data_IF_708752510323
#
_entry.id   IF_708752510323
#
_cell.length_a   1.000
_cell.length_b   1.000
_cell.length_c   1.000
_cell.angle_alpha   90.00
_cell.angle_beta   90.00
_cell.angle_gamma   90.00
#
_symmetry.space_group_name_H-M   'P 1'
#
loop_
_entity.id
_entity.type
_entity.pdbx_description
1 polymer ?
#
# COMPACT_ATOMS: atom_id res chain seq x y z
N UNK A 1 -5.21 13.47 -37.94
CA UNK A 1 -4.70 12.09 -37.18
C UNK A 1 -4.67 12.04 -35.61
N UNK A 2 -4.98 10.95 -34.68
CA UNK A 2 -4.97 11.50 -33.43
C UNK A 2 -6.18 11.67 -32.53
N UNK A 3 -7.17 10.51 -33.02
CA UNK A 3 -8.28 10.35 -32.40
C UNK A 3 -8.54 8.37 -31.68
N UNK A 4 -7.69 8.27 -32.18
CA UNK A 4 -8.16 6.68 -32.31
C UNK A 4 -7.41 5.53 -31.22
N UNK A 5 -6.52 6.11 -30.74
CA UNK A 5 -6.21 5.61 -29.14
C UNK A 5 -7.11 5.94 -27.70
N UNK A 6 -8.55 6.65 -28.06
CA UNK A 6 -8.98 6.86 -27.16
C UNK A 6 -10.20 5.80 -26.76
N UNK A 7 -10.41 5.00 -27.81
CA UNK A 7 -11.75 3.85 -27.65
C UNK A 7 -11.17 2.93 -27.58
N UNK A 8 -9.20 2.23 -27.63
CA UNK A 8 -9.21 0.82 -26.94
C UNK A 8 -8.79 1.03 -25.80
N UNK A 9 -8.34 2.53 -25.15
CA UNK A 9 -8.26 2.60 -24.01
C UNK A 9 -9.20 2.35 -23.11
N UNK A 10 -10.81 3.38 -23.32
CA UNK A 10 -11.68 2.98 -22.93
C UNK A 10 -11.90 1.45 -23.22
N UNK A 11 -11.64 0.80 -23.73
CA UNK A 11 -12.34 -0.77 -23.88
C UNK A 11 -11.36 -1.63 -22.76
N UNK A 12 -10.03 -1.21 -22.84
CA UNK A 12 -8.84 -1.84 -21.87
C UNK A 12 -9.60 -1.09 -20.63
N UNK A 13 -10.07 -0.07 -19.92
CA UNK A 13 -10.46 0.35 -19.15
C UNK A 13 -12.21 -0.72 -18.21
N UNK A 14 -12.95 -0.90 -19.24
CA UNK A 14 -14.57 -1.48 -19.34
C UNK A 14 -13.37 -3.42 -18.91
N UNK A 15 -12.88 -4.01 -20.12
CA UNK A 15 -12.45 -5.40 -19.90
C UNK A 15 -11.43 -5.78 -18.83
N UNK A 16 -10.52 -4.72 -17.95
CA UNK A 16 -10.16 -4.71 -16.48
C UNK A 16 -10.53 -5.32 -15.54
N UNK A 17 -12.05 -4.96 -15.50
CA UNK A 17 -13.34 -4.98 -14.49
C UNK A 17 -13.22 -6.71 -14.21
N UNK A 18 -12.97 -7.60 -15.38
CA UNK A 18 -13.61 -8.90 -15.17
C UNK A 18 -12.64 -10.06 -15.27
N UNK A 19 -10.93 -9.87 -15.90
CA UNK A 19 -9.94 -10.56 -15.51
C UNK A 19 -8.98 -10.74 -14.42
N UNK A 20 -9.71 -10.26 -12.99
CA UNK A 20 -9.09 -9.42 -11.87
C UNK A 20 -8.87 -10.63 -10.78
N UNK A 21 -9.02 -11.97 -10.75
CA UNK A 21 -9.18 -12.54 -9.96
C UNK A 21 -8.53 -13.82 -10.07
N UNK A 22 -7.70 -13.74 -11.19
CA UNK A 22 -7.00 -14.69 -11.71
C UNK A 22 -5.61 -14.76 -11.75
N UNK A 23 -5.11 -16.26 -10.80
CA UNK A 23 -3.61 -15.91 -11.09
C UNK A 23 -2.98 -17.07 -11.17
N UNK A 24 -1.67 -17.14 -11.88
CA UNK A 24 -0.82 -17.68 -12.33
C UNK A 24 0.52 -18.32 -11.65
N UNK A 25 0.73 -19.16 -11.04
CA UNK A 25 1.96 -18.95 -10.52
C UNK A 25 2.71 -20.24 -10.58
N UNK A 26 4.29 -20.25 -10.90
CA UNK A 26 5.08 -21.80 -10.65
C UNK A 26 5.20 -21.73 -8.73
N UNK A 27 4.38 -22.55 -8.31
CA UNK A 27 4.29 -22.45 -6.92
C UNK A 27 4.47 -23.80 -6.32
N UNK A 28 4.95 -24.26 -5.47
CA UNK A 28 4.52 -25.42 -4.49
C UNK A 28 3.98 -25.41 -3.15
N UNK A 29 2.82 -26.04 -2.58
CA UNK A 29 2.35 -25.79 -1.62
C UNK A 29 2.38 -23.52 -1.05
N UNK A 30 2.09 -23.46 -1.92
CA UNK A 30 2.43 -21.63 -2.07
C UNK A 30 3.00 -20.93 -1.97
N UNK A 31 4.45 -22.02 -2.03
CA UNK A 31 5.78 -21.36 -1.94
C UNK A 31 5.95 -21.19 -3.46
N UNK A 32 6.78 -19.83 -4.07
CA UNK A 32 7.12 -19.26 -5.57
C UNK A 32 7.15 -18.32 -6.05
N UNK A 33 7.10 -18.46 -6.99
CA UNK A 33 6.47 -16.88 -7.48
C UNK A 33 4.51 -16.99 -8.46
N UNK A 34 3.92 -16.13 -8.68
CA UNK A 34 2.67 -15.79 -8.75
C UNK A 34 2.38 -14.40 -9.49
N UNK A 35 1.60 -14.90 -10.32
CA UNK A 35 1.17 -13.35 -11.17
C UNK A 35 -0.12 -13.13 -11.09
N UNK A 36 -0.48 -12.14 -10.85
CA UNK A 36 -2.06 -11.96 -10.44
C UNK A 36 -2.59 -12.44 -8.88
N UNK A 37 -4.01 -12.80 -8.69
CA UNK A 37 -4.48 -12.46 -7.24
C UNK A 37 -4.54 -14.34 -6.21
N UNK A 38 -3.69 -14.47 -6.54
CA UNK A 38 -3.49 -15.49 -4.99
C UNK A 38 -3.91 -15.17 -3.77
N UNK A 39 -4.88 -16.19 -2.96
CA UNK A 39 -5.48 -16.04 -1.98
C UNK A 39 -4.22 -15.66 -0.78
N UNK A 40 -3.58 -17.04 -1.13
CA UNK A 40 -2.28 -17.33 -0.28
C UNK A 40 -1.00 -17.27 -1.30
N UNK A 41 0.36 -16.52 -0.63
CA UNK A 41 1.70 -16.79 -1.17
C UNK A 41 2.70 -16.65 -0.38
N UNK A 42 3.96 -17.33 -0.23
CA UNK A 42 5.23 -17.35 0.29
C UNK A 42 6.26 -17.37 -1.22
N UNK A 43 6.89 -16.17 -1.55
CA UNK A 43 7.45 -15.49 -2.18
C UNK A 43 7.29 -14.56 -2.76
N UNK A 44 7.36 -14.71 -4.52
CA UNK A 44 7.57 -13.53 -4.96
C UNK A 44 5.95 -13.09 -5.99
N UNK A 45 4.98 -11.87 -5.60
CA UNK A 45 3.87 -11.58 -6.10
C UNK A 45 3.78 -10.77 -7.20
N UNK A 46 3.63 -10.71 -8.10
CA UNK A 46 3.50 -9.71 -9.00
C UNK A 46 1.87 -9.07 -9.77
N UNK A 47 1.02 -8.08 -9.02
CA UNK A 47 -0.39 -8.58 -9.43
C UNK A 47 -0.52 -6.79 -10.02
N UNK A 48 -1.55 -6.88 -10.94
CA UNK A 48 -2.12 -5.62 -11.61
C UNK A 48 -2.98 -4.90 -10.42
N UNK A 49 -3.67 -5.31 -9.70
CA UNK A 49 -4.78 -4.81 -8.65
C UNK A 49 -5.38 -5.60 -7.71
N UNK A 50 -4.94 -5.65 -6.36
CA UNK A 50 -5.33 -6.48 -5.10
C UNK A 50 -6.82 -5.92 -5.20
N UNK A 51 -7.44 -7.54 -5.32
CA UNK A 51 -9.09 -8.10 -4.88
C UNK A 51 -8.99 -8.82 -3.26
N UNK A 52 -8.73 -9.79 -3.31
CA UNK A 52 -8.86 -11.31 -2.76
C UNK A 52 -7.87 -11.87 -2.16
N UNK A 53 -6.71 -10.89 -2.05
CA UNK A 53 -5.56 -11.52 -1.03
C UNK A 53 -5.70 -11.35 0.34
N UNK A 54 -5.52 -12.73 0.66
CA UNK A 54 -5.85 -12.34 2.12
C UNK A 54 -3.79 -12.56 2.83
N UNK A 55 -3.24 -13.34 2.42
CA UNK A 55 -1.79 -13.35 3.34
C UNK A 55 -0.60 -13.67 2.03
N UNK A 56 0.38 -12.54 2.36
CA UNK A 56 1.74 -12.60 1.50
C UNK A 56 2.78 -12.67 2.70
N UNK A 57 3.53 -13.51 2.27
CA UNK A 57 4.84 -13.47 2.73
C UNK A 57 5.88 -13.69 1.84
N UNK A 58 7.30 -12.34 1.99
CA UNK A 58 8.08 -12.14 0.91
C UNK A 58 7.90 -10.68 0.32
N UNK A 59 7.63 -10.72 -0.74
CA UNK A 59 7.76 -9.53 -1.50
C UNK A 59 6.58 -9.65 -2.72
N UNK A 60 5.85 -8.40 -2.60
CA UNK A 60 4.43 -8.17 -3.49
C UNK A 60 5.06 -6.57 -4.31
N UNK A 61 4.78 -6.87 -5.31
CA UNK A 61 4.52 -5.54 -6.42
C UNK A 61 2.97 -5.46 -7.21
N UNK A 62 2.70 -4.30 -6.70
CA UNK A 62 0.65 -4.20 -7.30
C UNK A 62 1.31 -2.76 -8.48
N UNK A 63 0.17 -2.71 -9.26
CA UNK A 63 1.26 -1.94 -10.34
C UNK A 63 -0.27 -0.95 -10.48
N UNK A 64 -1.88 -1.15 -9.65
CA UNK A 64 -2.70 -0.44 -9.93
C UNK A 64 -3.03 -0.13 -8.44
N UNK A 65 -4.31 0.92 -8.08
CA UNK A 65 -4.62 0.71 -6.82
C UNK A 65 -5.94 -0.74 -7.10
N UNK A 66 -5.54 -1.18 -5.51
CA UNK A 66 -6.59 -2.33 -4.98
C UNK A 66 -7.72 -2.17 -4.84
N UNK A 67 -8.97 -2.97 -4.98
CA UNK A 67 -9.68 -3.00 -4.49
C UNK A 67 -9.77 -2.69 -2.92
N UNK A 68 -10.98 -2.58 -2.05
CA UNK A 68 -11.23 -2.75 -0.50
C UNK A 68 -10.77 -4.20 -0.28
N UNK A 69 -9.48 -3.98 0.61
CA UNK A 69 -8.63 -5.27 0.86
C UNK A 69 -8.83 -5.89 2.23
N UNK A 70 -10.02 -5.27 3.05
CA UNK A 70 -9.65 -5.59 4.29
C UNK A 70 -9.25 -6.88 5.75
N UNK A 71 -8.58 -7.50 4.22
CA UNK A 71 -8.09 -8.38 5.09
C UNK A 71 -6.98 -9.39 4.68
N UNK A 72 -6.16 -8.25 3.78
CA UNK A 72 -4.46 -8.62 3.28
C UNK A 72 -3.70 -8.21 3.93
N UNK A 73 -3.11 -9.15 4.95
CA UNK A 73 -1.85 -9.29 5.80
C UNK A 73 -0.44 -9.68 4.92
N UNK A 74 0.37 -8.72 4.69
CA UNK A 74 1.39 -8.57 4.08
C UNK A 74 2.49 -8.55 4.81
N UNK A 75 3.47 -9.51 4.95
CA UNK A 75 4.53 -9.72 5.81
C UNK A 75 5.80 -9.69 4.39
N UNK A 76 6.85 -8.53 5.04
CA UNK A 76 7.92 -8.48 4.23
C UNK A 76 8.20 -7.20 3.47
N UNK A 77 8.15 -7.20 2.55
CA UNK A 77 8.38 -5.82 0.94
C UNK A 77 7.52 -5.80 -0.01
N UNK A 78 6.37 -4.78 0.71
CA UNK A 78 5.30 -4.13 -0.60
C UNK A 78 5.92 -3.43 -1.31
N UNK A 79 5.49 -3.39 -2.71
CA UNK A 79 5.89 -2.38 -3.73
C UNK A 79 4.53 -1.87 -4.58
N UNK A 80 3.90 -1.12 -4.06
CA UNK A 80 2.62 -0.22 -4.75
C UNK A 80 3.21 0.98 -5.81
N UNK A 81 2.60 0.90 -7.36
CA UNK A 81 3.65 1.93 -8.21
C UNK A 81 2.05 2.87 -8.18
N UNK A 82 1.29 2.96 -7.41
CA UNK A 82 -0.22 3.86 -7.20
C UNK A 82 0.20 4.00 -5.99
N UNK A 83 -0.71 3.10 -5.41
CA UNK A 83 -0.83 2.90 -3.47
C UNK A 83 -0.89 1.39 -3.18
N UNK A 84 0.21 0.90 -2.19
CA UNK A 84 -0.05 -0.44 -1.66
C UNK A 84 -1.03 -0.26 -0.84
N UNK A 85 -2.15 -1.20 -0.62
CA UNK A 85 -3.28 -1.37 0.04
C UNK A 85 -3.45 -2.48 0.86
N UNK A 86 -3.29 -2.90 2.05
CA UNK A 86 -3.62 -3.68 3.06
C UNK A 86 -3.87 -3.53 4.49
N UNK A 87 -4.76 -4.30 5.19
CA UNK A 87 -5.18 -4.07 6.41
C UNK A 87 -4.13 -4.21 7.27
N UNK A 88 -3.32 -4.84 6.83
CA UNK A 88 -1.93 -5.02 8.16
C UNK A 88 -0.66 -5.55 6.97
N UNK A 89 0.62 -4.33 7.19
CA UNK A 89 1.98 -4.16 6.55
C UNK A 89 2.74 -4.62 7.90
N UNK A 90 3.55 -5.79 7.74
CA UNK A 90 4.77 -5.81 8.69
C UNK A 90 5.81 -5.78 7.86
N UNK A 91 6.70 -4.86 7.76
CA UNK A 91 7.77 -4.60 7.02
C UNK A 91 8.32 -3.31 6.79
N UNK A 92 8.25 -3.54 5.05
CA UNK A 92 8.54 -1.82 4.27
C UNK A 92 7.22 -1.63 3.21
N UNK A 93 6.88 -1.19 3.44
CA UNK A 93 5.88 -0.62 2.22
C UNK A 93 6.61 0.79 1.57
N UNK A 94 6.12 0.61 -0.11
CA UNK A 94 7.00 2.08 -0.92
C UNK A 94 5.97 1.93 -1.44
N UNK A 95 5.01 2.96 -1.93
CA UNK A 95 4.67 3.67 -2.75
C UNK A 95 4.38 4.77 -3.43
N UNK A 96 4.48 4.62 -4.48
CA UNK A 96 4.83 5.64 -6.10
C UNK A 96 4.02 6.83 -5.79
N UNK A 97 2.30 6.75 -4.80
CA UNK A 97 2.08 8.25 -4.82
C UNK A 97 1.83 7.96 -3.61
N UNK A 98 0.76 6.72 -3.17
CA UNK A 98 0.64 6.90 -1.20
C UNK A 98 0.74 5.42 -0.89
N UNK A 99 0.72 5.38 0.75
CA UNK A 99 0.76 3.80 1.38
C UNK A 99 -0.45 4.11 1.95
N UNK A 100 -1.27 3.06 1.55
CA UNK A 100 -2.86 2.80 2.65
C UNK A 100 -2.78 1.35 3.81
N UNK A 101 -3.33 1.53 4.95
CA UNK A 101 -3.22 0.62 5.48
C UNK A 101 -3.83 0.83 6.61
N UNK A 102 -4.41 0.11 7.62
CA UNK A 102 -5.35 0.08 8.88
C UNK A 102 -4.12 -0.27 9.64
N UNK A 103 -2.91 -0.93 9.77
CA UNK A 103 -1.73 -0.97 10.26
C UNK A 103 -0.62 -1.32 9.37
N UNK A 104 0.54 -0.48 9.79
CA UNK A 104 1.60 -0.25 9.41
C UNK A 104 2.75 -0.78 10.65
N UNK A 105 3.06 -1.78 10.59
CA UNK A 105 4.06 -2.11 11.47
C UNK A 105 5.40 -2.20 10.62
N UNK A 106 6.61 -1.07 10.75
CA UNK A 106 7.94 -0.76 10.19
C UNK A 106 8.06 -0.05 9.45
N UNK A 107 8.39 -0.01 8.69
CA UNK A 107 8.83 1.22 7.45
C UNK A 107 7.86 1.56 6.15
N UNK A 108 7.24 2.84 6.00
CA UNK A 108 6.33 3.43 4.94
C UNK A 108 7.07 4.46 4.48
N UNK A 109 7.26 4.51 2.79
CA UNK A 109 7.86 5.40 2.00
C UNK A 109 6.65 5.90 0.65
N UNK A 110 6.37 6.95 1.10
CA UNK A 110 5.31 7.18 0.25
C UNK A 110 5.48 8.72 -0.78
N UNK A 111 5.58 8.44 -2.11
CA UNK A 111 5.80 9.76 -2.93
C UNK A 111 5.15 11.04 -2.59
N UNK A 112 3.82 10.72 -1.96
CA UNK A 112 2.95 11.82 -1.96
C UNK A 112 2.49 11.64 -0.53
N UNK A 113 2.36 10.83 0.03
CA UNK A 113 1.23 10.84 1.35
C UNK A 113 1.16 9.27 1.91
N UNK A 114 0.76 9.16 3.24
CA UNK A 114 0.28 7.98 4.27
C UNK A 114 -0.92 7.99 4.53
N UNK A 115 -1.97 7.30 4.28
CA UNK A 115 -3.42 6.91 5.38
C UNK A 115 -2.78 5.58 6.18
N UNK A 116 -2.27 6.17 7.44
CA UNK A 116 -2.53 4.81 7.89
C UNK A 116 -3.51 4.83 9.40
N UNK A 117 -4.08 4.22 9.90
CA UNK A 117 -4.77 4.41 10.74
C UNK A 117 -3.78 3.99 12.38
N UNK A 118 -3.26 2.77 12.18
CA UNK A 118 -1.76 2.63 13.36
C UNK A 118 -0.51 2.44 12.78
N UNK A 119 0.22 2.97 12.59
CA UNK A 119 1.40 3.33 12.62
C UNK A 119 2.46 3.18 13.92
N UNK A 120 3.50 1.82 13.79
CA UNK A 120 4.43 1.27 14.29
C UNK A 120 5.60 1.27 13.89
N UNK A 121 6.50 2.20 13.65
CA UNK A 121 7.62 2.57 13.35
C UNK A 121 8.31 3.52 12.71
N UNK A 122 8.63 3.57 11.33
CA UNK A 122 8.98 5.11 10.74
C UNK A 122 7.93 4.78 9.21
N UNK A 123 7.55 6.36 9.38
CA UNK A 123 6.61 6.66 8.05
C UNK A 123 7.05 7.97 7.83
N UNK A 124 7.05 8.03 6.33
CA UNK A 124 7.32 8.76 5.48
C UNK A 124 6.79 9.52 4.17
N UNK A 125 5.85 10.41 4.64
CA UNK A 125 4.93 10.92 3.24
C UNK A 125 5.63 12.18 2.59
N UNK A 126 5.76 12.19 1.34
CA UNK A 126 6.53 12.88 0.41
C UNK A 126 5.88 14.17 0.71
N UNK A 127 4.37 14.20 1.11
CA UNK A 127 4.02 15.91 1.14
C UNK A 127 3.53 15.67 2.70
N UNK A 128 2.58 14.75 3.14
CA UNK A 128 2.37 14.58 4.79
C UNK A 128 1.32 13.35 4.86
N UNK A 129 1.12 12.69 6.40
CA UNK A 129 0.45 11.97 6.37
C UNK A 129 -0.82 12.26 7.72
N UNK A 130 -1.57 11.16 7.47
CA UNK A 130 -2.74 11.12 8.04
C UNK A 130 -2.74 9.89 9.07
N UNK A 131 -2.90 9.87 9.93
CA UNK A 131 -2.80 8.30 10.89
C UNK A 131 -4.04 8.69 11.97
N UNK A 132 -4.61 7.95 12.95
CA UNK A 132 -5.08 7.70 14.26
C UNK A 132 -4.17 7.77 15.30
N UNK A 133 -3.34 6.78 15.13
CA UNK A 133 -2.07 6.59 15.91
C UNK A 133 -0.53 6.79 15.55
N UNK A 134 0.36 7.14 16.05
CA UNK A 134 1.30 6.91 15.59
C UNK A 134 2.24 7.20 16.59
N UNK A 135 3.18 5.71 16.38
CA UNK A 135 4.31 5.28 17.83
C UNK A 135 5.52 4.97 16.99
N UNK A 136 6.37 5.80 17.26
CA UNK A 136 7.48 6.33 16.33
C UNK A 136 7.52 7.43 15.57
N UNK A 137 8.54 7.59 14.43
CA UNK A 137 8.59 8.43 13.66
C UNK A 137 7.75 8.67 12.34
N UNK A 138 7.20 9.68 12.23
CA UNK A 138 6.52 10.22 10.84
C UNK A 138 6.87 12.11 10.22
N UNK A 139 7.18 11.70 9.23
CA UNK A 139 7.66 12.82 8.52
C UNK A 139 6.72 12.98 7.38
N UNK A 140 6.61 14.25 7.42
CA UNK A 140 5.40 14.64 6.20
C UNK A 140 6.32 16.03 5.92
N UNK A 141 6.40 16.37 4.64
CA UNK A 141 7.01 17.62 4.23
C UNK A 141 6.44 18.74 4.32
N UNK A 142 4.86 18.82 4.07
CA UNK A 142 3.91 19.39 5.06
C UNK A 142 3.25 19.56 5.69
N UNK A 143 3.06 18.20 6.52
CA UNK A 143 2.79 18.35 7.39
C UNK A 143 2.00 16.77 7.62
N UNK A 144 1.61 16.58 8.91
CA UNK A 144 0.68 15.25 9.75
C UNK A 144 -0.26 15.77 10.67
N UNK A 145 -1.32 15.19 10.42
CA UNK A 145 -2.46 14.75 10.91
C UNK A 145 -2.74 13.48 11.74
N UNK A 146 -2.57 13.13 13.31
CA UNK A 146 -3.04 12.22 13.76
C UNK A 146 -3.76 12.13 15.68
N UNK A 147 -4.77 11.50 15.54
CA UNK A 147 -5.12 12.02 16.53
C UNK A 147 -4.11 11.74 18.20
N UNK A 148 -3.21 10.57 18.08
CA UNK A 148 -2.20 10.30 19.03
C UNK A 148 -1.01 9.77 18.36
N UNK A 149 0.34 11.36 18.97
CA UNK A 149 1.36 10.99 18.47
C UNK A 149 2.26 10.48 19.56
N UNK A 150 2.92 9.44 19.55
CA UNK A 150 4.11 8.82 20.55
C UNK A 150 5.47 8.51 19.71
N UNK A 151 6.48 9.58 19.84
CA UNK A 151 7.47 9.67 19.09
C UNK A 151 7.93 11.00 18.55
N UNK A 152 8.37 10.94 17.70
CA UNK A 152 8.48 12.14 16.96
C UNK A 152 7.81 12.45 15.47
N UNK A 153 7.71 13.60 15.62
CA UNK A 153 6.84 14.28 13.90
C UNK A 153 7.39 15.05 13.69
N UNK A 154 8.04 15.27 12.26
CA UNK A 154 8.44 16.36 11.56
C UNK A 154 7.37 17.20 10.70
N UNK A 155 6.93 18.27 10.09
CA UNK A 155 6.49 18.62 9.48
C UNK A 155 6.30 20.05 9.58
N UNK A 156 6.50 20.09 7.70
CA UNK A 156 7.29 21.52 7.81
C UNK A 156 6.33 22.98 8.06
N UNK A 157 5.14 22.55 7.78
CA UNK A 157 4.48 23.90 8.22
C UNK A 157 3.52 23.49 8.97
N UNK A 158 3.61 22.27 10.18
CA UNK A 158 3.08 21.72 11.28
C UNK A 158 2.80 20.06 11.54
N UNK A 159 2.27 20.25 12.93
CA UNK A 159 1.74 18.88 13.30
C UNK A 159 0.62 19.19 13.92
N UNK A 160 -0.50 18.48 13.48
CA UNK A 160 -2.07 18.53 14.40
C UNK A 160 -1.86 17.19 15.03
N UNK A 161 -2.16 17.23 16.46
CA UNK A 161 -2.22 16.06 17.48
C UNK A 161 -3.05 16.48 18.47
N UNK A 162 -3.79 15.39 18.80
CA UNK A 162 -5.16 15.58 19.86
C UNK A 162 -3.59 15.14 21.38
N UNK A 163 -3.15 14.37 21.09
CA UNK A 163 -2.21 13.84 21.96
C UNK A 163 -1.06 13.50 21.91
N UNK A 164 0.07 14.55 21.88
CA UNK A 164 1.59 13.81 21.80
C UNK A 164 2.35 13.39 23.36
N UNK A 165 3.13 12.39 23.15
CA UNK A 165 3.67 11.68 24.28
C UNK A 165 5.52 11.35 23.69
#
# INVERSE_FOLDING_TARGET
>A
MKKSYLLPLFFFLLLGSTLQAASVGLTVDDYGISFGDPKRLTGLRFNFADKDVINVNGLNVTLWNPGDNDRFIMNGLEVGLIAPSAHEINGLAVGGVAVVADTLNGVGLAGIGMAVEEMNGIAVGGIGLAANRVNGIAIGALGMGCDELKGIAIGGLGIGADRIT
#
